data_IF_062365787864
#
_entry.id   IF_062365787864
#
_cell.length_a   1.000
_cell.length_b   1.000
_cell.length_c   1.000
_cell.angle_alpha   90.00
_cell.angle_beta   90.00
_cell.angle_gamma   90.00
#
_symmetry.space_group_name_H-M   'P 1'
#
loop_
_entity.id
_entity.type
_entity.pdbx_description
1 polymer ?
#
# COMPACT_ATOMS: atom_id res chain seq x y z
N UNK A 1 -15.51 -13.67 0.32
CA UNK A 1 -14.11 -13.37 0.68
C UNK A 1 -13.35 -11.97 0.33
N UNK A 2 -13.18 -11.30 1.09
CA UNK A 2 -12.53 -9.75 0.81
C UNK A 2 -11.43 -9.77 -0.08
N UNK A 3 -11.44 -9.12 -1.20
CA UNK A 3 -10.11 -9.12 -2.01
C UNK A 3 -8.96 -8.67 -1.20
N UNK A 4 -8.01 -9.36 -1.07
CA UNK A 4 -6.70 -8.84 -0.35
C UNK A 4 -5.53 -8.45 -1.37
N UNK A 5 -4.69 -7.49 -1.85
CA UNK A 5 -3.76 -7.94 -2.68
C UNK A 5 -2.74 -7.25 -1.99
N UNK A 6 -1.25 -7.62 -1.47
CA UNK A 6 -0.14 -6.86 -1.58
C UNK A 6 0.50 -7.02 -3.41
N UNK A 7 1.55 -5.46 -2.65
CA UNK A 7 2.11 -5.39 -4.02
C UNK A 7 3.77 -5.06 -3.31
N UNK A 8 4.48 -5.26 -3.55
CA UNK A 8 6.14 -5.54 -3.20
C UNK A 8 6.85 -5.42 -4.24
N UNK A 9 8.25 -4.95 -3.80
CA UNK A 9 9.22 -5.41 -5.02
C UNK A 9 10.17 -6.61 -3.97
N UNK A 10 10.85 -7.35 -5.21
CA UNK A 10 11.82 -8.40 -4.75
C UNK A 10 13.08 -7.55 -5.00
N UNK A 11 13.80 -8.22 -3.78
CA UNK A 11 15.34 -7.42 -4.30
C UNK A 11 16.00 -8.47 -5.18
N UNK A 12 16.02 -9.58 -4.66
CA UNK A 12 16.79 -10.59 -5.43
C UNK A 12 15.38 -11.85 -5.86
N UNK A 13 15.07 -11.99 -7.57
CA UNK A 13 14.79 -12.24 -8.16
C UNK A 13 15.22 -13.85 -8.69
N UNK A 14 15.56 -14.36 -7.95
CA UNK A 14 15.61 -16.13 -8.09
C UNK A 14 14.87 -16.65 -8.70
N UNK A 15 14.41 -17.00 -9.63
CA UNK A 15 13.63 -17.83 -10.32
C UNK A 15 12.65 -18.70 -9.61
N UNK A 16 13.37 -18.91 -8.38
CA UNK A 16 12.98 -20.34 -7.60
C UNK A 16 11.97 -19.64 -6.47
N UNK A 17 11.99 -18.57 -6.44
CA UNK A 17 11.06 -17.70 -5.23
C UNK A 17 9.87 -17.28 -5.47
N UNK A 18 10.00 -16.50 -7.48
CA UNK A 18 8.94 -16.51 -8.28
C UNK A 18 7.88 -17.70 -7.76
N UNK A 19 8.79 -19.02 -8.44
CA UNK A 19 7.10 -20.00 -8.30
C UNK A 19 6.79 -20.42 -6.68
N UNK A 20 7.13 -20.19 -5.89
CA UNK A 20 6.58 -20.00 -4.27
C UNK A 20 5.40 -19.12 -4.00
N UNK A 21 5.60 -18.09 -4.98
CA UNK A 21 4.71 -16.79 -4.73
C UNK A 21 3.24 -16.85 -5.60
N UNK A 22 3.29 -17.81 -6.48
CA UNK A 22 2.12 -17.53 -7.75
C UNK A 22 1.11 -18.15 -6.82
N UNK A 23 1.16 -18.68 -5.76
CA UNK A 23 -0.34 -19.12 -5.27
C UNK A 23 -0.95 -18.27 -4.43
N UNK A 24 0.07 -17.24 -4.15
CA UNK A 24 -0.40 -15.65 -2.90
C UNK A 24 -0.87 -15.02 -3.68
N UNK A 25 -2.00 -14.20 -3.32
CA UNK A 25 -2.26 -12.71 -3.29
C UNK A 25 -0.71 -11.90 -3.45
N UNK A 26 -0.11 -11.97 -4.18
CA UNK A 26 0.75 -11.03 -4.35
C UNK A 26 1.68 -10.13 -5.74
N UNK A 27 1.64 -9.11 -5.90
CA UNK A 27 2.02 -8.33 -7.01
C UNK A 27 3.85 -8.41 -7.13
N UNK A 28 4.49 -8.79 -7.43
CA UNK A 28 5.96 -8.04 -7.27
C UNK A 28 6.08 -7.44 -8.60
N UNK A 29 6.09 -6.01 -7.94
CA UNK A 29 6.55 -4.72 -9.14
C UNK A 29 7.98 -4.69 -9.70
N UNK A 30 7.84 -5.55 -11.06
CA UNK A 30 9.43 -5.47 -11.91
C UNK A 30 9.90 -4.27 -12.63
N UNK A 31 9.12 -2.93 -12.59
CA UNK A 31 9.33 -2.09 -13.24
C UNK A 31 11.03 -1.42 -13.37
N UNK A 32 11.69 -1.10 -14.34
CA UNK A 32 12.73 -0.20 -13.98
C UNK A 32 13.19 0.29 -13.27
N UNK A 33 12.62 1.39 -12.99
CA UNK A 33 12.31 3.09 -12.34
C UNK A 33 12.24 2.43 -10.85
N UNK A 34 11.56 1.04 -10.27
CA UNK A 34 11.79 0.96 -8.85
C UNK A 34 12.01 0.08 -8.30
N UNK A 35 13.14 -0.43 -9.56
CA UNK A 35 14.17 -1.45 -9.12
C UNK A 35 15.68 -0.71 -9.01
N UNK A 36 15.53 0.52 -10.19
CA UNK A 36 16.83 1.09 -9.48
C UNK A 36 16.44 1.72 -8.33
N UNK A 37 15.45 2.39 -8.02
CA UNK A 37 15.31 2.99 -7.02
C UNK A 37 15.31 2.49 -5.60
N UNK A 38 15.19 1.23 -5.25
CA UNK A 38 15.24 0.42 -4.36
C UNK A 38 16.85 -0.42 -4.42
N UNK A 39 17.66 -0.57 -5.54
CA UNK A 39 18.99 -0.47 -5.58
C UNK A 39 19.79 0.55 -4.90
N UNK A 40 19.42 1.78 -5.41
CA UNK A 40 19.99 3.43 -4.52
C UNK A 40 20.00 2.86 -3.11
N UNK A 41 18.19 2.62 -2.59
CA UNK A 41 18.15 2.80 -1.28
C UNK A 41 18.67 2.00 -0.38
N UNK A 42 19.08 0.85 -0.99
CA UNK A 42 19.81 -0.05 -0.37
C UNK A 42 21.34 -0.67 -0.36
N UNK A 43 21.68 1.16 -0.52
CA UNK A 43 23.81 0.90 -1.08
C UNK A 43 23.82 2.03 0.62
N UNK A 44 25.36 1.29 1.00
CA UNK A 44 25.38 1.05 1.88
C UNK A 44 25.51 2.45 2.37
N UNK A 45 26.13 3.31 2.09
CA UNK A 45 26.41 4.96 1.91
C UNK A 45 25.14 5.43 1.60
N UNK A 46 24.03 5.33 1.82
CA UNK A 46 22.37 5.82 1.56
C UNK A 46 22.33 6.53 2.59
N UNK A 47 22.10 8.31 2.76
CA UNK A 47 21.47 9.07 3.67
C UNK A 47 20.57 9.09 3.73
N UNK A 48 19.97 8.96 5.31
CA UNK A 48 18.49 9.55 5.85
C UNK A 48 17.74 10.35 4.96
N UNK A 49 18.27 11.61 4.44
CA UNK A 49 17.35 12.19 3.62
C UNK A 49 17.27 11.42 1.98
N UNK A 50 18.16 11.04 1.47
CA UNK A 50 17.97 9.89 0.44
C UNK A 50 17.55 8.91 0.20
N UNK A 51 17.30 8.25 1.94
CA UNK A 51 16.38 7.06 1.83
C UNK A 51 14.78 7.53 2.05
N UNK A 52 14.89 8.59 2.79
CA UNK A 52 13.43 9.29 2.94
C UNK A 52 12.89 9.81 1.55
N UNK A 53 13.52 10.21 0.74
CA UNK A 53 13.46 10.75 -0.70
C UNK A 53 12.98 9.80 -1.80
N UNK A 54 13.69 8.34 -1.46
CA UNK A 54 13.41 7.11 -2.40
C UNK A 54 12.16 6.19 -1.71
N UNK A 55 11.90 6.37 -0.15
CA UNK A 55 10.75 5.82 -0.07
C UNK A 55 9.27 6.19 -0.42
N UNK A 56 9.35 7.56 -0.40
CA UNK A 56 8.25 8.76 -1.10
C UNK A 56 8.50 8.25 -3.09
N UNK A 57 9.53 8.29 -3.48
CA UNK A 57 8.78 7.86 -4.52
C UNK A 57 8.91 6.66 -5.49
N UNK A 58 9.45 5.95 -4.50
CA UNK A 58 8.93 4.07 -4.64
C UNK A 58 7.18 4.30 -4.34
N UNK A 59 6.47 4.54 -3.27
CA UNK A 59 5.46 4.59 -2.81
C UNK A 59 4.25 5.17 -3.77
N UNK A 60 5.34 6.26 -4.46
CA UNK A 60 4.26 6.92 -5.78
C UNK A 60 4.24 6.10 -6.94
N UNK A 61 5.20 5.44 -7.19
CA UNK A 61 4.95 4.70 -8.31
C UNK A 61 4.36 3.23 -8.12
N UNK A 62 4.55 2.64 -6.73
CA UNK A 62 3.54 1.71 -6.16
C UNK A 62 2.29 1.71 -6.23
N UNK A 63 2.42 2.92 -5.96
CA UNK A 63 0.42 3.00 -5.93
C UNK A 63 0.18 3.31 -7.16
N UNK A 64 0.87 4.03 -8.09
CA UNK A 64 0.36 4.16 -9.52
C UNK A 64 -0.05 2.48 -9.91
N UNK A 65 0.76 1.62 -9.54
CA UNK A 65 0.22 0.29 -10.31
C UNK A 65 -0.78 -0.48 -9.38
N UNK A 66 -0.52 0.05 -8.33
CA UNK A 66 -1.76 -0.57 -7.04
C UNK A 66 -3.33 0.31 -7.52
N UNK A 67 -3.17 0.77 -8.27
CA UNK A 67 -4.77 1.82 -8.51
C UNK A 67 -4.79 1.18 -10.12
N UNK A 68 -4.53 0.53 -10.72
CA UNK A 68 -4.89 -0.08 -11.89
C UNK A 68 -5.87 -1.03 -12.34
N UNK A 69 -6.81 -1.27 -11.39
CA UNK A 69 -7.62 -2.06 -11.57
C UNK A 69 -9.00 -1.53 -11.36
N UNK A 70 -8.82 -0.13 -10.64
CA UNK A 70 -9.92 0.91 -10.21
C UNK A 70 -10.67 1.00 -11.57
N UNK A 71 -12.18 0.90 -11.07
CA UNK A 71 -13.30 1.03 -12.49
C UNK A 71 -13.25 2.95 -12.28
N UNK A 72 -13.65 2.65 -13.67
CA UNK A 72 -14.19 4.22 -14.33
C UNK A 72 -15.16 4.21 -14.83
N UNK A 73 -15.89 5.58 -14.70
CA UNK A 73 -17.39 5.73 -15.16
C UNK A 73 -17.38 6.72 -16.42
N UNK A 74 -17.91 6.92 -17.11
CA UNK A 74 -18.42 8.28 -17.55
C UNK A 74 -19.24 8.91 -17.12
N UNK A 75 -18.91 10.67 -17.33
CA UNK A 75 -19.49 11.48 -16.96
C UNK A 75 -19.25 12.92 -17.82
N UNK A 76 -20.72 13.66 -17.49
CA UNK A 76 -20.34 14.82 -19.08
C UNK A 76 -20.24 15.65 -17.95
N UNK A 77 -19.93 16.70 -19.16
CA UNK A 77 -18.65 17.88 -18.35
C UNK A 77 -18.33 18.68 -19.87
N UNK A 78 -17.99 19.73 -19.34
CA UNK A 78 -17.83 20.98 -20.19
C UNK A 78 -16.15 20.90 -20.52
N UNK A 79 -15.59 21.05 -21.62
CA UNK A 79 -14.67 21.06 -22.02
C UNK A 79 -13.97 22.88 -21.55
N UNK A 80 -12.95 23.01 -22.28
CA UNK A 80 -11.58 23.96 -22.12
C UNK A 80 -12.62 25.21 -23.06
N UNK A 81 -13.23 24.99 -24.33
CA UNK A 81 -13.93 25.64 -24.72
C UNK A 81 -15.24 25.66 -24.81
N UNK A 82 -15.78 25.40 -23.46
CA UNK A 82 -17.31 25.45 -23.31
C UNK A 82 -18.41 23.86 -24.24
N UNK A 83 -17.87 23.24 -24.99
CA UNK A 83 -18.48 22.21 -25.90
C UNK A 83 -18.69 21.29 -24.90
N UNK A 84 -19.78 20.50 -24.95
CA UNK A 84 -20.36 19.39 -24.02
C UNK A 84 -19.19 18.29 -24.22
N UNK A 85 -18.73 17.47 -23.76
CA UNK A 85 -18.09 16.22 -23.38
C UNK A 85 -17.83 15.04 -22.45
N UNK A 86 -17.62 13.74 -22.98
CA UNK A 86 -17.63 12.84 -22.22
C UNK A 86 -16.21 13.05 -21.51
N UNK A 87 -16.37 12.88 -19.78
CA UNK A 87 -15.33 12.63 -19.40
C UNK A 87 -15.51 11.16 -18.78
N UNK A 88 -13.93 10.77 -17.98
CA UNK A 88 -13.96 9.37 -17.64
C UNK A 88 -13.22 9.94 -15.94
N UNK A 89 -14.01 9.28 -14.83
CA UNK A 89 -13.66 9.35 -13.66
C UNK A 89 -13.62 7.85 -12.40
N UNK A 90 -12.75 7.76 -11.38
CA UNK A 90 -12.80 7.01 -10.96
C UNK A 90 -14.16 6.85 -10.06
N UNK A 91 -14.55 5.42 -10.07
CA UNK A 91 -16.04 4.90 -9.43
C UNK A 91 -15.99 5.28 -7.99
N UNK A 92 -17.00 5.72 -7.71
CA UNK A 92 -17.30 5.66 -5.63
C UNK A 92 -16.58 6.78 -5.41
N UNK A 93 -16.13 6.43 -4.04
CA UNK A 93 -15.30 6.90 -3.26
C UNK A 93 -13.61 6.85 -3.45
N UNK A 94 -13.18 7.52 -3.26
CA UNK A 94 -11.57 7.65 -3.27
C UNK A 94 -10.93 6.79 -2.36
N UNK A 95 -9.45 6.10 -2.48
CA UNK A 95 -8.80 5.11 -1.54
C UNK A 95 -9.06 5.84 0.70
N UNK A 96 -8.80 5.15 0.75
CA UNK A 96 -8.39 5.83 2.12
C UNK A 96 -6.87 4.49 2.67
N UNK A 97 -6.09 5.81 3.03
CA UNK A 97 -4.52 5.16 2.69
C UNK A 97 -4.46 5.25 4.64
N UNK A 98 -3.67 4.22 4.58
CA UNK A 98 -3.51 3.42 5.93
C UNK A 98 -2.01 2.96 6.09
N UNK A 99 -1.42 4.06 6.56
CA UNK A 99 -0.33 3.88 7.64
C UNK A 99 -0.11 3.36 8.42
N UNK A 100 0.96 2.45 8.40
CA UNK A 100 1.14 1.28 9.75
C UNK A 100 2.21 2.76 10.38
N UNK A 101 1.82 2.88 11.23
CA UNK A 101 2.80 4.26 12.29
C UNK A 101 3.99 2.83 13.22
N UNK A 102 5.31 3.63 13.26
CA UNK A 102 5.70 4.94 12.42
C UNK A 102 6.25 4.84 11.29
N UNK A 103 6.71 3.95 10.53
CA UNK A 103 7.40 3.27 9.88
C UNK A 103 6.75 3.73 8.21
N UNK A 104 5.24 3.17 7.99
CA UNK A 104 4.29 3.93 7.12
C UNK A 104 4.28 5.44 6.95
N UNK A 105 4.46 6.38 7.55
CA UNK A 105 4.50 7.76 7.27
C UNK A 105 5.53 8.13 6.22
N UNK A 106 6.25 7.46 6.26
CA UNK A 106 7.36 7.36 4.82
C UNK A 106 6.93 7.50 3.47
N UNK A 107 5.92 6.70 3.69
CA UNK A 107 5.58 6.45 2.24
C UNK A 107 4.50 7.27 1.64
N UNK A 108 3.58 8.15 2.84
CA UNK A 108 2.45 8.80 2.68
C UNK A 108 2.06 9.72 1.47
N UNK A 109 3.71 10.61 1.67
CA UNK A 109 3.72 11.76 1.12
C UNK A 109 3.36 11.86 -0.52
N UNK A 110 4.18 10.14 -0.68
CA UNK A 110 4.53 9.65 -2.21
C UNK A 110 2.86 9.21 -2.62
N UNK A 111 2.19 8.92 -2.07
CA UNK A 111 0.73 8.30 -2.11
C UNK A 111 -0.02 9.71 -2.47
N UNK A 112 -0.17 10.26 -1.63
CA UNK A 112 -0.83 11.90 -1.32
C UNK A 112 -0.75 12.04 -2.95
N UNK A 113 0.92 12.94 -2.98
CA UNK A 113 0.85 13.06 -4.26
C UNK A 113 0.29 12.63 -6.04
N UNK A 114 -0.55 11.34 -5.85
CA UNK A 114 -0.90 10.58 -7.11
C UNK A 114 -2.55 10.51 -6.74
N UNK A 115 -2.79 10.60 -5.46
CA UNK A 115 -4.14 10.20 -5.17
C UNK A 115 -4.43 11.60 -3.62
N UNK A 116 -4.36 12.77 -4.87
CA UNK A 116 -4.37 14.10 -3.24
C UNK A 116 -6.14 13.94 -2.83
N UNK A 117 -7.22 13.29 -3.56
CA UNK A 117 -8.20 12.93 -2.37
C UNK A 117 -8.58 11.84 -1.82
N UNK A 118 -7.86 11.68 -1.52
CA UNK A 118 -7.42 10.28 -0.73
C UNK A 118 -7.35 10.82 0.87
N UNK A 119 -8.21 9.84 1.59
CA UNK A 119 -8.73 9.97 2.97
C UNK A 119 -7.02 9.34 4.19
N UNK A 120 -6.89 10.13 5.28
CA UNK A 120 -6.30 9.27 5.81
C UNK A 120 -6.54 8.77 7.13
N UNK A 121 -6.09 7.20 7.12
CA UNK A 121 -6.49 6.15 8.61
C UNK A 121 -5.47 5.85 9.43
N UNK A 122 -5.16 6.09 10.04
CA UNK A 122 -3.78 5.97 10.85
C UNK A 122 -4.06 4.72 12.00
N UNK A 123 -3.22 3.59 11.64
CA UNK A 123 -2.70 2.96 12.96
C UNK A 123 -1.52 2.55 13.67
N UNK A 124 -1.42 2.41 14.75
CA UNK A 124 -0.11 2.28 15.37
C UNK A 124 -0.18 1.08 15.99
N UNK A 125 0.65 0.34 16.06
CA UNK A 125 1.24 -0.68 16.27
C UNK A 125 2.50 -0.48 17.10
N UNK A 126 2.32 -1.43 18.55
CA UNK A 126 4.00 -2.02 19.30
C UNK A 126 3.50 -3.37 19.48
N UNK A 127 4.93 -3.78 19.54
CA UNK A 127 5.33 -5.31 20.02
C UNK A 127 5.04 -5.39 21.41
N UNK A 128 4.59 -6.01 22.02
CA UNK A 128 4.19 -6.39 23.64
C UNK A 128 5.36 -7.27 23.30
N UNK A 129 6.26 -6.82 24.79
CA UNK A 129 7.39 -7.19 25.31
C UNK A 129 7.37 -8.86 25.65
N UNK A 130 6.45 -9.39 26.18
CA UNK A 130 5.95 -10.44 26.73
C UNK A 130 6.11 -11.43 25.44
N UNK A 131 4.99 -11.04 25.15
CA UNK A 131 4.37 -12.08 23.88
C UNK A 131 4.80 -12.03 22.72
N UNK A 132 5.60 -11.07 22.10
CA UNK A 132 5.79 -10.19 20.90
C UNK A 132 4.60 -10.01 20.11
N UNK A 133 3.69 -10.20 20.24
CA UNK A 133 2.05 -10.02 19.46
C UNK A 133 2.11 -8.58 18.72
N UNK A 134 1.82 -8.26 18.21
CA UNK A 134 1.20 -7.02 17.70
C UNK A 134 -0.48 -6.21 18.51
N UNK A 135 0.06 -5.45 19.32
CA UNK A 135 -1.02 -4.89 20.26
C UNK A 135 -1.16 -3.14 19.74
N UNK A 136 -2.18 -2.92 19.42
CA UNK A 136 -2.52 -1.39 18.81
C UNK A 136 -1.91 -0.34 19.65
N UNK A 137 -1.66 0.70 20.01
CA UNK A 137 -1.84 1.91 20.28
C UNK A 137 -2.70 2.68 20.17
N UNK A 138 -2.66 2.90 18.85
CA UNK A 138 -3.31 4.11 18.11
C UNK A 138 -3.89 3.46 16.98
N UNK A 139 -5.70 3.66 16.83
CA UNK A 139 -6.20 3.33 16.39
C UNK A 139 -7.76 4.98 15.45
N UNK A 140 -6.77 5.40 14.57
CA UNK A 140 -8.03 6.49 13.46
C UNK A 140 -8.51 5.99 12.45
N UNK A 141 -9.30 5.52 12.40
CA UNK A 141 -9.96 5.69 10.96
C UNK A 141 -11.11 6.28 10.64
N UNK A 142 -11.28 6.49 9.04
CA UNK A 142 -12.25 7.47 8.70
C UNK A 142 -13.74 7.08 8.95
N UNK A 143 -14.76 7.71 8.84
CA UNK A 143 -15.90 7.31 10.07
C UNK A 143 -17.02 6.32 8.47
N UNK A 144 -16.06 6.41 6.98
CA UNK A 144 -16.69 5.76 5.75
C UNK A 144 -16.14 5.17 5.37
N UNK A 145 -14.88 4.31 6.26
CA UNK A 145 -13.99 3.51 5.97
C UNK A 145 -14.76 1.41 5.54
N UNK A 146 -15.75 1.54 5.94
CA UNK A 146 -16.46 0.61 5.37
C UNK A 146 -16.72 0.58 3.38
N UNK A 147 -16.90 2.10 3.16
CA UNK A 147 -17.33 2.26 1.31
C UNK A 147 -16.31 2.79 0.75
N UNK A 148 -14.57 2.71 1.56
CA UNK A 148 -13.48 3.10 0.49
C UNK A 148 -13.01 1.45 0.33
N UNK A 149 -12.14 1.65 -0.52
CA UNK A 149 -10.82 0.50 -0.11
C UNK A 149 -9.74 1.32 0.22
N UNK A 150 -9.44 0.49 1.01
CA UNK A 150 -7.93 0.98 2.30
C UNK A 150 -6.86 0.22 1.31
N UNK A 151 -6.26 0.84 1.29
CA UNK A 151 -4.45 1.15 0.79
C UNK A 151 -3.71 1.34 2.18
N UNK A 152 -3.50 0.05 2.73
CA UNK A 152 -2.01 0.46 3.75
C UNK A 152 -1.08 0.45 3.51
N UNK A 153 0.06 1.25 3.77
CA UNK A 153 1.71 1.57 3.63
C UNK A 153 2.04 1.09 4.72
N UNK A 154 3.06 0.44 4.33
CA UNK A 154 4.51 0.00 5.66
C UNK A 154 5.66 -0.10 4.35
N UNK A 155 6.57 0.36 4.86
CA UNK A 155 8.12 0.01 3.73
C UNK A 155 8.38 -1.80 3.87
N UNK A 156 8.24 -2.21 5.21
CA UNK A 156 8.37 -3.46 5.05
C UNK A 156 7.53 -4.47 6.29
N UNK A 157 7.33 -5.47 5.12
CA UNK A 157 6.59 -6.57 5.26
C UNK A 157 7.79 -7.82 5.92
N UNK A 158 7.99 -8.11 6.98
CA UNK A 158 8.92 -9.11 7.78
C UNK A 158 8.23 -9.95 8.48
N UNK A 159 7.76 -10.43 9.07
CA UNK A 159 7.08 -10.95 9.99
C UNK A 159 5.68 -11.24 9.68
N UNK A 160 4.87 -10.25 9.36
CA UNK A 160 3.17 -9.84 9.01
C UNK A 160 2.38 -9.46 10.00
N UNK A 161 2.75 -10.00 11.33
CA UNK A 161 2.14 -10.02 12.12
C UNK A 161 1.47 -8.28 12.43
N UNK A 162 2.00 -7.01 12.44
CA UNK A 162 1.73 -5.94 12.07
C UNK A 162 0.20 -5.47 10.78
N UNK A 163 0.77 -6.01 9.75
CA UNK A 163 0.24 -5.96 8.66
C UNK A 163 -1.10 -6.70 9.03
N UNK A 164 -1.15 -8.08 9.03
CA UNK A 164 -2.75 -8.77 9.58
C UNK A 164 -3.20 -8.67 10.81
N UNK A 165 -2.57 -7.53 11.92
CA UNK A 165 -3.65 -6.59 12.86
C UNK A 165 -4.23 -5.92 12.27
N UNK A 166 -3.95 -5.05 11.26
CA UNK A 166 -4.01 -3.77 10.52
C UNK A 166 -5.58 -4.36 9.65
N UNK A 167 -5.05 -5.37 8.71
CA UNK A 167 -5.80 -5.79 8.00
C UNK A 167 -6.96 -6.36 8.90
N UNK A 168 -7.25 -6.84 9.79
CA UNK A 168 -8.33 -7.87 10.71
C UNK A 168 -9.23 -6.17 11.18
N UNK A 169 -8.27 -5.89 11.74
CA UNK A 169 -8.99 -4.10 12.67
C UNK A 169 -9.77 -3.41 11.29
N UNK A 170 -9.33 -3.29 9.76
CA UNK A 170 -9.97 -2.79 8.61
C UNK A 170 -11.35 -3.68 8.48
N UNK A 171 -11.07 -5.13 8.08
CA UNK A 171 -12.56 -5.97 8.05
C UNK A 171 -13.38 -6.05 9.02
N UNK A 172 -13.22 -5.44 10.10
CA UNK A 172 -14.02 -5.66 12.00
C UNK A 172 -14.67 -4.21 11.56
N UNK A 173 -14.22 -3.10 10.62
CA UNK A 173 -15.27 -2.00 10.23
C UNK A 173 -16.12 -2.55 9.52
N UNK A 174 -15.59 -2.99 8.77
CA UNK A 174 -16.16 -3.32 7.58
C UNK A 174 -15.84 -2.90 5.84
N UNK A 175 -14.66 -2.77 5.95
CA UNK A 175 -13.83 -2.39 5.06
C UNK A 175 -13.54 -3.58 3.91
N UNK A 176 -13.94 -3.53 2.43
CA UNK A 176 -14.38 -4.53 2.00
C UNK A 176 -13.46 -4.53 0.51
N UNK A 177 -12.36 -4.40 0.63
CA UNK A 177 -10.96 -3.92 -0.56
C UNK A 177 -10.22 -3.29 0.47
N UNK A 178 -9.18 -4.22 0.38
CA UNK A 178 -8.01 -3.70 1.07
C UNK A 178 -6.61 -4.19 0.52
N UNK A 179 -6.00 -3.22 0.09
CA UNK A 179 -4.50 -3.46 -0.73
C UNK A 179 -3.16 -3.27 0.21
N UNK A 180 -2.03 -3.45 0.62
CA UNK A 180 -0.99 -3.48 0.63
C UNK A 180 0.10 -3.25 -0.18
N UNK A 181 0.74 -1.84 0.23
CA UNK A 181 2.22 -1.50 -0.28
C UNK A 181 3.30 -1.56 0.64
N UNK A 182 4.18 -2.53 0.20
CA UNK A 182 5.82 -2.60 1.11
C UNK A 182 6.54 -2.61 0.12
N UNK A 183 7.28 -1.67 0.49
CA UNK A 183 8.40 -1.57 -0.58
C UNK A 183 9.78 -3.37 -0.53
N UNK A 184 9.38 -3.77 0.77
CA UNK A 184 10.01 -5.25 0.46
C UNK A 184 9.34 -6.14 1.37
N UNK A 185 8.97 -7.29 0.79
CA UNK A 185 8.63 -8.43 1.81
C UNK A 185 9.36 -9.47 2.32
N UNK A 186 9.61 -10.21 2.99
CA UNK A 186 9.55 -11.33 3.42
C UNK A 186 9.04 -12.30 3.37
N UNK A 187 9.51 -13.65 2.68
CA UNK A 187 8.46 -14.77 2.26
C UNK A 187 7.61 -15.49 3.53
N UNK A 188 8.12 -15.23 4.74
CA UNK A 188 7.41 -15.63 6.05
C UNK A 188 6.08 -14.87 5.86
N UNK A 189 6.21 -13.41 5.74
CA UNK A 189 5.42 -12.44 6.10
C UNK A 189 4.22 -12.55 5.33
N UNK A 190 4.56 -12.47 3.72
CA UNK A 190 3.47 -12.83 2.72
C UNK A 190 2.87 -14.04 2.96
N UNK A 191 3.14 -15.31 4.07
CA UNK A 191 2.72 -16.52 3.70
C UNK A 191 1.46 -16.05 5.04
N UNK A 192 2.12 -15.76 5.50
CA UNK A 192 1.41 -15.17 7.19
C UNK A 192 -0.06 -14.56 7.08
N UNK A 193 0.19 -13.09 5.86
CA UNK A 193 -0.72 -12.56 5.40
C UNK A 193 -1.65 -13.06 4.40
N UNK A 194 -1.42 -14.14 4.29
CA UNK A 194 -2.12 -14.83 3.00
C UNK A 194 -2.88 -16.27 3.88
N UNK A 195 -2.78 -16.58 4.99
CA UNK A 195 -3.64 -17.54 5.71
C UNK A 195 -4.75 -16.72 6.21
#
# INVERSE_FOLDING_TARGET
>A
MTPFQIQATCPNSDDGQRGLMNNLNIEIITHPLVRHKLSLMRAKDCSTYKFRTLTSELARLMAYEACRDFEIEEFDMLGWDNTEIKGEQIVGKTVTIVPILRAGLGMLDGVLDLIPTAKISMVGLQRDEETLQPVPFFEKLVADVDRRPALIIDPMLATGGSMVATIDMLKKKGCSTIKALVLVAAPEGVRLVNE
#
